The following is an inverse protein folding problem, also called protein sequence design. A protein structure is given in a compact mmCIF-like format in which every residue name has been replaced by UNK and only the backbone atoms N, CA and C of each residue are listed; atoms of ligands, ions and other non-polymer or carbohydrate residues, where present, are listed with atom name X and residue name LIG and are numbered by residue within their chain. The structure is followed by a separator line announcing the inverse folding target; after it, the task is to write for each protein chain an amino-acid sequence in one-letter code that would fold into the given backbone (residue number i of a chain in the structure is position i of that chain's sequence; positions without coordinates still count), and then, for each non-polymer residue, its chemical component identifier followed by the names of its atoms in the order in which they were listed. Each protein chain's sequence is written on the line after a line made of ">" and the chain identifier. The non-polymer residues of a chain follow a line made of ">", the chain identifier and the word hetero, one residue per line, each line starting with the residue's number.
data_IF_545873727598
#
_entry.id   IF_545873727598
#
_cell.length_a   1.000
_cell.length_b   1.000
_cell.length_c   1.000
_cell.angle_alpha   90.00
_cell.angle_beta   90.00
_cell.angle_gamma   90.00
#
_symmetry.space_group_name_H-M   'P 1'
#
loop_
_entity.id
_entity.type
_entity.pdbx_description
1 polymer ?
#
# COMPACT_ATOMS: atom_id res chain seq x y z
N UNK A 1 34.60 13.42 -7.69
CA UNK A 1 34.45 11.92 -7.00
C UNK A 1 32.42 12.23 -6.57
N UNK A 2 31.65 11.16 -6.94
CA UNK A 2 30.36 10.73 -6.75
C UNK A 2 29.50 11.68 -7.69
N UNK A 3 28.84 10.71 -8.33
CA UNK A 3 27.17 11.09 -8.74
C UNK A 3 27.02 10.88 -10.14
N UNK A 4 27.56 10.75 -11.31
CA UNK A 4 26.84 10.48 -12.65
C UNK A 4 26.75 9.88 -13.37
N UNK A 5 27.19 8.52 -12.95
CA UNK A 5 26.51 7.15 -13.86
C UNK A 5 25.86 6.33 -13.49
N UNK A 6 25.77 6.10 -12.24
CA UNK A 6 24.92 4.80 -11.88
C UNK A 6 23.80 4.57 -11.10
N UNK A 7 23.19 6.47 -10.74
CA UNK A 7 22.25 6.81 -10.35
C UNK A 7 20.94 7.70 -10.68
N UNK A 8 20.88 7.06 -12.38
CA UNK A 8 19.81 7.76 -13.25
C UNK A 8 18.83 6.38 -12.87
N UNK A 9 17.64 6.12 -11.99
CA UNK A 9 16.57 5.67 -11.79
C UNK A 9 15.76 6.15 -12.91
N UNK A 10 16.42 6.18 -14.08
CA UNK A 10 15.11 5.91 -15.63
C UNK A 10 13.99 6.14 -15.00
N UNK A 11 13.58 4.33 -14.63
CA UNK A 11 12.49 3.22 -14.31
C UNK A 11 12.05 4.12 -12.87
N UNK A 12 12.04 4.93 -12.09
CA UNK A 12 11.50 5.75 -10.80
C UNK A 12 9.61 5.68 -11.71
N UNK A 13 9.21 5.56 -12.80
CA UNK A 13 7.91 5.61 -13.28
C UNK A 13 7.57 4.13 -13.50
N UNK A 14 8.36 3.03 -12.87
CA UNK A 14 7.66 1.48 -12.92
C UNK A 14 8.21 0.90 -11.15
N UNK A 15 8.28 1.87 -10.51
CA UNK A 15 8.16 1.67 -9.13
C UNK A 15 7.02 1.28 -8.75
N UNK A 16 6.02 0.35 -8.22
CA UNK A 16 5.01 -0.29 -7.67
C UNK A 16 5.42 0.03 -6.54
N UNK A 17 4.06 0.72 -6.35
CA UNK A 17 3.61 1.12 -4.64
C UNK A 17 4.39 0.39 -3.62
N UNK A 18 5.40 1.03 -3.05
CA UNK A 18 5.72 -0.09 -1.78
C UNK A 18 4.76 -0.39 -0.72
N UNK A 19 4.03 -1.44 -1.27
CA UNK A 19 3.22 -1.85 -0.27
C UNK A 19 3.61 -2.12 1.55
N UNK A 20 3.98 -1.09 2.10
CA UNK A 20 4.44 -1.12 3.71
C UNK A 20 2.64 -1.54 3.97
N UNK A 21 2.65 -1.68 5.08
CA UNK A 21 1.17 -2.54 6.17
C UNK A 21 0.33 -0.86 6.31
N UNK A 22 1.16 0.37 5.97
CA UNK A 22 -0.09 1.26 6.36
C UNK A 22 -0.81 1.78 5.16
N UNK A 23 -0.77 1.66 3.65
CA UNK A 23 -0.97 1.52 2.64
C UNK A 23 -2.87 0.89 2.50
N UNK A 24 -2.48 -0.56 2.95
CA UNK A 24 -3.38 -1.84 2.73
C UNK A 24 -4.93 -1.16 4.46
N UNK A 25 -3.97 -0.48 5.60
CA UNK A 25 -4.79 0.08 6.67
C UNK A 25 -5.71 1.03 6.15
N UNK A 26 -4.95 2.39 5.64
CA UNK A 26 -5.73 3.28 5.08
C UNK A 26 -6.67 2.91 3.87
N UNK A 27 -6.35 2.14 3.01
CA UNK A 27 -7.57 1.86 2.13
C UNK A 27 -8.64 0.87 2.74
N UNK A 28 -8.65 -0.18 3.42
CA UNK A 28 -9.24 -0.45 4.36
C UNK A 28 -10.21 0.72 4.99
N UNK A 29 -9.67 1.57 5.76
CA UNK A 29 -10.53 2.48 6.71
C UNK A 29 -11.69 3.47 5.24
N UNK A 30 -10.99 3.66 4.40
CA UNK A 30 -11.41 4.28 3.40
C UNK A 30 -12.96 3.27 2.85
N UNK A 31 -12.64 1.93 3.13
CA UNK A 31 -13.70 1.20 2.16
C UNK A 31 -12.77 0.87 0.84
N UNK A 32 -11.79 1.35 0.49
CA UNK A 32 -11.49 0.81 -0.79
C UNK A 32 -11.01 -0.81 -0.86
N UNK A 33 -10.52 -1.10 0.48
CA UNK A 33 -10.41 -2.78 0.32
C UNK A 33 -11.08 -2.84 1.50
N UNK A 34 -11.79 -4.16 1.15
CA UNK A 34 -12.21 -4.80 2.32
C UNK A 34 -12.59 -6.61 2.20
N UNK A 35 -12.17 -6.37 3.38
CA UNK A 35 -11.38 -8.51 3.69
C UNK A 35 -12.69 -8.76 4.09
N UNK A 36 -12.76 -10.44 3.78
CA UNK A 36 -13.51 -11.29 4.22
C UNK A 36 -13.62 -11.05 5.97
N UNK A 37 -14.73 -11.43 6.55
CA UNK A 37 -15.14 -11.24 7.40
C UNK A 37 -13.95 -12.25 8.91
N UNK A 38 -13.38 -13.72 8.08
CA UNK A 38 -12.46 -14.42 8.86
C UNK A 38 -11.25 -13.46 9.16
N UNK A 39 -10.55 -13.28 7.92
CA UNK A 39 -9.74 -12.49 7.58
C UNK A 39 -9.50 -11.01 8.29
N UNK A 40 -10.69 -10.22 8.30
CA UNK A 40 -10.78 -9.22 9.05
C UNK A 40 -10.86 -9.25 10.62
N UNK A 41 -11.37 -10.10 11.19
CA UNK A 41 -11.56 -10.58 12.36
C UNK A 41 -10.20 -11.21 13.04
N UNK A 42 -9.27 -11.68 11.93
CA UNK A 42 -7.74 -12.04 12.36
C UNK A 42 -6.76 -10.90 12.60
N UNK A 43 -7.13 -9.98 11.53
CA UNK A 43 -6.39 -8.54 11.73
C UNK A 43 -6.72 -7.56 12.64
N UNK A 44 -7.81 -7.83 12.61
CA UNK A 44 -8.18 -6.87 14.35
C UNK A 44 -8.18 -7.64 15.24
N UNK A 45 -7.89 -8.68 15.35
CA UNK A 45 -7.30 -9.35 16.50
C UNK A 45 -5.63 -9.40 16.74
N UNK A 46 -5.32 -8.75 15.89
CA UNK A 46 -3.72 -8.79 15.60
C UNK A 46 -2.83 -9.59 15.64
N UNK A 47 -3.30 -10.94 15.02
CA UNK A 47 -2.64 -11.94 14.82
C UNK A 47 -1.92 -11.71 13.57
N UNK A 48 -0.48 -12.68 13.78
CA UNK A 48 0.07 -12.94 12.65
C UNK A 48 -0.48 -13.73 11.25
N UNK A 49 -0.88 -12.84 10.85
CA UNK A 49 -0.63 -13.84 9.35
C UNK A 49 0.68 -14.25 8.79
N UNK A 50 0.90 -15.46 8.10
CA UNK A 50 2.02 -16.35 7.72
C UNK A 50 2.50 -15.43 6.58
N UNK A 51 3.67 -15.18 6.71
CA UNK A 51 4.45 -14.70 5.62
C UNK A 51 4.30 -15.36 4.49
N UNK A 52 3.80 -14.33 3.37
CA UNK A 52 3.74 -14.98 1.94
C UNK A 52 2.90 -15.63 1.82
N UNK A 53 1.97 -16.15 3.12
CA UNK A 53 0.70 -16.93 2.80
C UNK A 53 -0.58 -15.91 1.98
N UNK A 54 -1.59 -17.03 1.71
CA UNK A 54 -2.35 -16.64 0.34
C UNK A 54 -2.80 -15.08 1.19
N UNK A 55 -3.31 -14.77 2.49
CA UNK A 55 -4.11 -13.44 2.74
C UNK A 55 -3.41 -12.44 2.70
N UNK A 56 -1.69 -12.67 3.37
CA UNK A 56 -1.14 -11.80 3.18
C UNK A 56 -0.61 -11.57 2.11
N UNK A 57 -0.20 -11.99 1.10
CA UNK A 57 -0.10 -12.08 -0.56
C UNK A 57 -1.21 -11.16 -1.01
N UNK A 58 -2.49 -11.76 -0.66
CA UNK A 58 -3.87 -11.20 -1.40
C UNK A 58 -3.99 -9.40 -0.92
N UNK A 59 -3.90 -9.20 0.33
CA UNK A 59 -3.79 -7.91 1.03
C UNK A 59 -2.69 -7.04 0.61
N UNK A 60 -1.66 -7.58 0.14
CA UNK A 60 -0.83 -7.04 -0.41
C UNK A 60 -0.82 -6.64 -2.41
N UNK A 61 -1.45 -7.41 -2.73
CA UNK A 61 -1.76 -7.54 -4.37
C UNK A 61 -2.83 -6.88 -4.92
N UNK A 62 -3.94 -6.48 -3.72
CA UNK A 62 -5.35 -6.23 -3.42
C UNK A 62 -4.71 -4.54 -3.42
N UNK A 63 -3.75 -4.11 -2.40
CA UNK A 63 -3.43 -2.75 -2.24
C UNK A 63 -2.61 -2.02 -3.34
N UNK A 64 -1.51 -2.72 -4.10
CA UNK A 64 -1.40 -2.45 -5.32
C UNK A 64 -1.89 -2.37 -6.54
N UNK A 65 -3.10 -3.09 -6.82
CA UNK A 65 -3.53 -2.45 -7.25
C UNK A 65 -4.92 -1.68 -7.48
N UNK A 66 -5.48 -1.82 -6.44
CA UNK A 66 -5.97 -0.40 -5.86
C UNK A 66 -5.29 0.60 -5.75
N UNK A 67 -4.15 0.60 -5.65
CA UNK A 67 -3.30 2.29 -6.05
C UNK A 67 -3.29 2.04 -7.13
N UNK A 68 -3.06 1.39 -8.01
CA UNK A 68 -2.91 1.54 -9.64
C UNK A 68 -4.53 2.14 -10.34
N UNK A 69 -5.32 1.75 -9.63
CA UNK A 69 -6.55 2.26 -10.49
C UNK A 69 -7.06 3.60 -9.95
N UNK A 70 -6.30 4.17 -8.51
CA UNK A 70 -6.55 5.33 -7.92
C UNK A 70 -5.59 6.25 -9.22
N UNK A 71 -4.71 5.93 -9.40
CA UNK A 71 -4.01 6.00 -10.51
C UNK A 71 -4.27 6.87 -11.75
N UNK A 72 -5.10 6.07 -12.36
CA UNK A 72 -5.13 5.90 -13.58
C UNK A 72 -6.67 6.60 -13.13
N UNK A 73 -7.40 6.78 -12.88
CA UNK A 73 -8.71 7.71 -12.02
C UNK A 73 -8.40 9.17 -12.22
N UNK A 74 -7.03 9.33 -11.45
CA UNK A 74 -6.66 10.56 -11.09
C UNK A 74 -6.25 11.27 -12.68
N UNK A 75 -5.10 10.56 -13.18
CA UNK A 75 -4.83 10.59 -14.70
C UNK A 75 -6.02 11.49 -15.27
N UNK A 76 -7.31 10.34 -15.44
CA UNK A 76 -8.25 10.62 -16.03
C UNK A 76 -8.95 12.61 -15.97
N UNK A 77 -8.80 12.32 -14.67
CA UNK A 77 -9.57 13.71 -14.42
C UNK A 77 -8.32 14.51 -14.31
N UNK A 78 -7.43 14.72 -14.92
CA UNK A 78 -6.25 15.67 -15.24
C UNK A 78 -5.02 16.07 -14.19
N UNK A 79 -5.32 15.17 -13.11
CA UNK A 79 -4.37 14.90 -12.63
C UNK A 79 -3.42 13.85 -12.23
N UNK A 80 -2.46 13.81 -13.29
CA UNK A 80 -1.41 12.87 -13.09
C UNK A 80 -0.32 13.14 -12.39
N UNK A 81 -0.23 11.68 -11.55
CA UNK A 81 0.63 11.85 -10.35
C UNK A 81 1.24 10.05 -10.84
N UNK A 82 2.54 10.05 -10.12
CA UNK A 82 2.74 8.88 -9.60
C UNK A 82 2.46 7.89 -8.90
N UNK A 83 3.03 6.68 -8.94
CA UNK A 83 2.85 6.25 -8.20
C UNK A 83 3.80 6.36 -6.45
N UNK A 84 4.95 6.92 -6.54
CA UNK A 84 5.58 7.60 -5.00
C UNK A 84 4.71 8.27 -4.81
N UNK A 85 4.03 9.36 -5.75
CA UNK A 85 3.51 10.53 -4.80
C UNK A 85 2.25 10.18 -4.35
N UNK A 86 1.45 9.20 -4.93
CA UNK A 86 0.02 8.25 -4.46
C UNK A 86 0.46 7.59 -3.14
N UNK A 87 1.76 7.13 -2.79
CA UNK A 87 2.25 6.26 -1.81
C UNK A 87 2.50 7.37 -0.42
N UNK A 88 3.24 8.55 -1.03
CA UNK A 88 3.55 9.82 0.04
C UNK A 88 2.06 10.27 0.62
N UNK A 89 0.95 10.65 -0.19
CA UNK A 89 0.12 11.23 0.06
C UNK A 89 -0.76 9.74 1.00
N UNK A 90 -1.14 9.15 0.28
CA UNK A 90 -1.52 7.83 1.39
C UNK A 90 -0.85 8.07 2.55
N UNK A 91 0.15 7.55 2.34
CA UNK A 91 0.77 7.55 3.91
C UNK A 91 1.10 8.83 5.22
N UNK A 92 0.78 10.53 4.23
CA UNK A 92 0.59 11.61 4.94
C UNK A 92 -0.89 11.32 5.71
N UNK A 93 -1.45 10.90 4.65
CA UNK A 93 -2.78 11.00 4.86
C UNK A 93 -3.33 10.09 6.17
N UNK A 94 -2.77 8.72 6.26
CA UNK A 94 -2.44 7.67 7.13
C UNK A 94 -2.23 8.67 8.76
N UNK A 95 -1.04 9.29 8.78
CA UNK A 95 -1.17 10.09 9.89
C UNK A 95 -1.85 10.88 10.68
N UNK A 96 -3.02 11.04 9.91
CA UNK A 96 -3.59 12.46 10.14
C UNK A 96 -5.15 11.84 10.57
N UNK A 97 -4.87 10.07 10.07
CA UNK A 97 -6.08 9.45 11.21
C UNK A 97 -7.01 8.99 11.91
N UNK A 98 -7.52 9.25 12.64
CA UNK A 98 -7.95 8.68 13.80
C UNK A 98 -9.08 7.61 13.74
N UNK A 99 -9.02 6.16 14.90
CA UNK A 99 -10.01 5.40 14.34
C UNK A 99 -9.83 4.02 13.33
N UNK A 100 -8.85 4.47 12.61
CA UNK A 100 -8.44 2.83 11.84
C UNK A 100 -8.45 1.82 12.36
N UNK A 101 -9.13 0.50 12.28
CA UNK A 101 -8.88 -0.64 12.00
C UNK A 101 -7.69 -0.86 12.35
N UNK A 102 -6.40 -1.97 12.67
CA UNK A 102 -5.35 -2.32 12.80
C UNK A 102 -4.46 -2.86 11.59
N UNK A 103 -3.83 -2.35 11.17
CA UNK A 103 -2.90 -2.78 9.93
C UNK A 103 -2.66 -4.83 10.10
N UNK A 104 -2.52 -5.59 9.46
CA UNK A 104 -2.03 -6.74 9.29
C UNK A 104 -0.73 -7.01 9.97
N UNK A 105 -0.34 -8.08 10.65
CA UNK A 105 1.41 -8.55 10.84
C UNK A 105 1.33 -9.56 10.21
N UNK A 106 2.74 -9.60 9.49
CA UNK A 106 3.85 -10.69 9.05
C UNK A 106 5.12 -10.48 9.58
N UNK A 107 5.77 -11.37 9.49
CA UNK A 107 7.25 -11.42 10.42
C UNK A 107 7.79 -11.65 8.60
N UNK A 108 8.29 -10.56 8.28
CA UNK A 108 8.99 -10.47 6.85
C UNK A 108 10.61 -10.13 6.74
N UNK A 109 11.61 -10.38 6.41
CA UNK A 109 12.48 -9.68 6.39
C UNK A 109 12.89 -9.16 4.58
N UNK A 110 11.86 -8.64 4.02
CA UNK A 110 11.27 -8.06 2.56
C UNK A 110 10.95 -6.80 2.96
N UNK A 111 11.67 -5.86 2.73
CA UNK A 111 10.70 -4.41 2.86
C UNK A 111 11.88 -3.37 1.15
#
# INVERSE_FOLDING_TARGET
>A
CAGQRWGALADLEQLTIFADYKLPQVLRHFGVLAYDPALAARVNAQELLEPAGSEEVEIRAATVWACELLRQEMAAHGCAMTAMEIDQRLWLLAQNLTGMQPYHRAYTIYY
#
